data_IF_711112413300
#
_entry.id   IF_711112413300
#
_cell.length_a   1.000
_cell.length_b   1.000
_cell.length_c   1.000
_cell.angle_alpha   90.00
_cell.angle_beta   90.00
_cell.angle_gamma   90.00
#
_symmetry.space_group_name_H-M   'P 1'
#
loop_
_entity.id
_entity.type
_entity.pdbx_description
1 polymer ?
#
# COMPACT_ATOMS: atom_id res chain seq x y z
N UNK A 1 4.18 0.42 17.75
CA UNK A 1 3.14 0.91 17.31
C UNK A 1 1.51 -0.15 17.48
N UNK A 2 1.85 -1.63 18.34
CA UNK A 2 0.67 -1.79 18.48
C UNK A 2 0.18 -1.60 19.32
N UNK A 3 -0.93 -0.56 19.48
CA UNK A 3 -2.33 -0.35 20.29
C UNK A 3 -3.15 -0.13 19.70
N UNK A 4 -3.80 -1.33 20.13
CA UNK A 4 -5.36 -1.67 19.60
C UNK A 4 -6.06 -3.12 18.41
N UNK A 5 -4.86 -3.72 18.29
CA UNK A 5 -4.80 -4.62 17.35
C UNK A 5 -5.08 -4.23 15.92
N UNK A 6 -5.03 -2.89 15.41
CA UNK A 6 -5.31 -2.50 14.54
C UNK A 6 -3.87 -2.48 13.95
N UNK A 7 -3.91 -3.27 12.42
CA UNK A 7 -2.34 -3.37 12.00
C UNK A 7 -1.90 -2.38 10.65
N UNK A 8 -1.20 -1.25 11.31
CA UNK A 8 -0.72 -0.27 10.64
C UNK A 8 -0.24 -0.80 9.22
N UNK A 9 -0.86 -0.66 7.70
CA UNK A 9 -0.51 -0.66 5.84
C UNK A 9 -0.06 0.51 5.95
N UNK A 10 1.17 0.35 5.20
CA UNK A 10 1.58 1.39 4.56
C UNK A 10 1.35 0.93 2.87
N UNK A 11 0.45 2.15 2.35
CA UNK A 11 0.77 2.11 0.67
C UNK A 11 1.21 3.16 -0.07
N UNK A 12 2.16 2.83 -0.33
CA UNK A 12 2.89 3.63 -1.43
C UNK A 12 3.04 2.86 -3.03
N UNK A 13 3.59 4.31 -4.02
CA UNK A 13 3.93 3.52 -5.06
C UNK A 13 5.18 3.12 -5.49
N UNK A 14 5.34 2.65 -6.48
CA UNK A 14 6.99 2.04 -6.77
C UNK A 14 7.79 3.19 -6.42
N UNK A 15 7.84 4.35 -6.75
CA UNK A 15 8.67 5.50 -6.71
C UNK A 15 9.17 6.01 -5.34
N UNK A 16 8.23 5.74 -4.20
CA UNK A 16 8.49 6.01 -2.62
C UNK A 16 8.66 4.86 -1.95
N UNK A 17 8.53 3.49 -2.71
CA UNK A 17 9.33 2.53 -1.66
C UNK A 17 10.28 2.34 -1.51
N UNK A 18 11.58 2.85 -1.95
CA UNK A 18 12.96 3.50 -0.96
C UNK A 18 12.77 4.26 0.36
N UNK A 19 11.96 5.14 0.18
CA UNK A 19 11.96 6.53 1.25
C UNK A 19 11.24 5.56 2.73
N UNK A 20 10.16 5.16 2.04
CA UNK A 20 9.27 4.16 2.74
C UNK A 20 10.73 3.11 4.02
N UNK A 21 10.95 2.51 3.02
CA UNK A 21 12.42 1.56 4.11
C UNK A 21 13.25 1.90 4.85
N UNK A 22 13.49 3.27 4.26
CA UNK A 22 14.30 4.20 4.46
C UNK A 22 13.87 4.72 6.46
N UNK A 23 12.80 5.38 6.29
CA UNK A 23 11.88 5.23 7.51
C UNK A 23 11.88 4.39 8.45
N UNK A 24 11.39 3.58 7.68
CA UNK A 24 11.44 2.04 8.75
C UNK A 24 12.46 1.67 9.14
N UNK A 25 13.28 1.65 8.50
CA UNK A 25 14.92 1.70 8.87
C UNK A 25 15.49 2.37 10.20
N UNK A 26 15.11 3.58 10.18
CA UNK A 26 15.62 4.77 10.76
C UNK A 26 14.72 4.49 12.39
N UNK A 27 13.10 3.79 12.02
CA UNK A 27 12.33 3.54 13.14
C UNK A 27 12.35 2.21 13.63
N UNK A 28 13.76 1.69 13.05
CA UNK A 28 14.04 0.01 13.59
C UNK A 28 12.68 -0.61 13.62
N UNK A 29 11.70 -0.35 12.47
CA UNK A 29 10.38 -0.85 12.63
C UNK A 29 10.29 -2.04 11.13
N UNK A 30 9.51 -2.97 11.35
CA UNK A 30 9.58 -3.88 9.95
C UNK A 30 8.19 -3.49 9.48
N UNK A 31 8.12 -2.77 8.25
CA UNK A 31 7.12 -2.06 7.66
C UNK A 31 6.20 -2.69 7.02
N UNK A 32 4.42 -2.59 6.93
CA UNK A 32 3.81 -3.59 6.12
C UNK A 32 3.56 -3.00 5.17
N UNK A 33 4.18 -2.96 4.27
CA UNK A 33 3.98 -2.28 2.64
C UNK A 33 3.74 -2.60 1.82
N UNK A 34 2.26 -1.91 1.25
CA UNK A 34 1.68 -2.26 0.09
C UNK A 34 2.05 -1.58 -0.97
N UNK A 35 2.56 -2.21 -2.13
CA UNK A 35 2.88 -1.08 -3.01
C UNK A 35 1.93 -1.29 -4.55
N UNK A 36 1.14 0.19 -4.85
CA UNK A 36 0.51 0.12 -5.84
C UNK A 36 0.88 0.56 -7.08
N UNK A 37 0.71 0.84 -7.90
CA UNK A 37 1.02 1.22 -9.28
C UNK A 37 0.28 3.08 -9.44
N UNK A 38 1.37 3.64 -9.23
CA UNK A 38 0.91 5.52 -9.59
C UNK A 38 0.36 5.67 -10.86
N UNK A 39 -1.16 6.39 -10.81
CA UNK A 39 -1.40 6.58 -11.99
C UNK A 39 -0.80 7.55 -12.58
N UNK A 40 0.47 7.38 -13.29
CA UNK A 40 1.67 8.00 -13.98
C UNK A 40 0.81 8.50 -15.44
N UNK A 41 -0.29 9.59 -15.56
CA UNK A 41 -1.27 9.98 -16.81
C UNK A 41 -2.15 9.67 -16.33
N UNK A 42 -3.36 10.76 -16.47
CA UNK A 42 -4.59 10.49 -16.34
C UNK A 42 -5.49 9.66 -16.79
N UNK A 43 -5.81 9.23 -15.77
CA UNK A 43 -6.71 7.56 -15.75
C UNK A 43 -8.29 8.34 -16.09
N UNK A 44 -8.33 7.23 -17.45
CA UNK A 44 -10.46 7.52 -17.67
C UNK A 44 -11.00 6.54 -16.26
N UNK A 45 -12.11 6.74 -16.30
CA UNK A 45 -13.09 6.48 -15.35
C UNK A 45 -13.12 4.69 -15.54
N UNK A 46 -12.62 4.39 -16.36
CA UNK A 46 -12.73 2.62 -16.43
C UNK A 46 -11.40 1.94 -15.97
N UNK A 47 -10.62 2.56 -16.03
CA UNK A 47 -9.15 2.51 -15.87
C UNK A 47 -8.70 2.59 -14.38
N UNK A 48 -9.31 3.67 -13.88
CA UNK A 48 -9.15 4.01 -12.47
C UNK A 48 -10.53 2.80 -11.57
N UNK A 49 -11.15 2.15 -12.06
CA UNK A 49 -12.65 1.46 -11.52
C UNK A 49 -11.48 -0.26 -11.35
N UNK A 50 -10.65 -0.61 -12.41
CA UNK A 50 -10.06 -1.53 -12.72
C UNK A 50 -9.24 -1.62 -11.45
N UNK A 51 -8.20 -0.72 -11.07
CA UNK A 51 -7.32 -0.05 -10.09
C UNK A 51 -8.04 -0.91 -8.97
N UNK A 52 -9.03 -0.04 -8.54
CA UNK A 52 -9.61 -0.02 -7.64
C UNK A 52 -10.28 -1.17 -7.14
N UNK A 53 -10.26 -2.19 -7.76
CA UNK A 53 -11.15 -3.19 -8.04
C UNK A 53 -9.93 -4.51 -7.86
N UNK A 54 -8.79 -4.15 -8.25
CA UNK A 54 -7.97 -4.95 -7.89
C UNK A 54 -7.11 -4.95 -6.63
N UNK A 55 -6.81 -3.84 -6.10
CA UNK A 55 -6.27 -2.95 -5.10
C UNK A 55 -7.24 -3.64 -3.49
N UNK A 56 -9.06 -3.60 -3.87
CA UNK A 56 -9.71 -4.27 -3.20
C UNK A 56 -9.29 -5.58 -2.83
N UNK A 57 -9.27 -6.30 -4.08
CA UNK A 57 -9.07 -7.99 -3.91
C UNK A 57 -7.86 -8.49 -3.14
N UNK A 58 -6.90 -7.14 -3.61
CA UNK A 58 -5.47 -7.73 -3.00
C UNK A 58 -5.66 -7.62 -1.63
N UNK A 59 -6.58 -6.25 -1.28
CA UNK A 59 -6.43 -5.91 0.40
C UNK A 59 -7.38 -7.37 0.82
N UNK A 60 -8.47 -7.42 0.34
CA UNK A 60 -9.59 -8.49 0.93
C UNK A 60 -9.12 -9.70 1.26
N UNK A 61 -7.92 -10.45 -0.12
CA UNK A 61 -6.87 -11.44 0.06
C UNK A 61 -5.95 -11.47 1.83
N UNK A 62 -5.51 -10.51 1.68
CA UNK A 62 -5.11 -10.13 2.78
C UNK A 62 -5.30 -9.53 3.83
N UNK A 63 -6.38 -9.66 4.27
CA UNK A 63 -7.03 -9.29 5.27
C UNK A 63 -8.34 -10.64 5.98
N UNK A 64 -8.59 -11.13 4.87
CA UNK A 64 -9.40 -12.54 5.30
C UNK A 64 -8.40 -13.57 6.18
N UNK A 65 -8.48 -13.52 7.29
CA UNK A 65 -8.38 -14.51 8.25
C UNK A 65 -8.85 -16.25 8.02
#
# INVERSE_FOLDING_TARGET
MQKRGVAAYVIATETFRPLVLAQAKARKIEPRLIVVKHPIGGLNAQELAERIATATAGLTEATSL
#
